data_IF_820118386098
#
_entry.id   IF_820118386098
#
_cell.length_a   1.000
_cell.length_b   1.000
_cell.length_c   1.000
_cell.angle_alpha   90.00
_cell.angle_beta   90.00
_cell.angle_gamma   90.00
#
_symmetry.space_group_name_H-M   'P 1'
#
loop_
_entity.id
_entity.type
_entity.pdbx_description
1 polymer ?
#
# COMPACT_ATOMS: atom_id res chain seq x y z
N UNK A 1 -6.38 41.15 -20.34
CA UNK A 1 -5.41 39.97 -20.06
C UNK A 1 -4.91 39.88 -19.41
N UNK A 2 -4.62 39.79 -18.13
CA UNK A 2 -3.42 39.53 -16.86
C UNK A 2 -3.02 38.04 -17.17
N UNK A 3 -1.87 38.17 -17.85
CA UNK A 3 -0.96 37.19 -17.75
C UNK A 3 -0.15 37.31 -16.05
N UNK A 4 -1.40 36.58 -15.14
CA UNK A 4 -0.40 36.58 -14.09
C UNK A 4 0.87 35.39 -14.54
N UNK A 5 1.82 35.19 -15.05
CA UNK A 5 2.78 33.87 -14.29
C UNK A 5 2.38 33.90 -13.08
N UNK A 6 1.99 32.83 -12.51
CA UNK A 6 1.77 32.18 -11.24
C UNK A 6 3.06 31.02 -11.39
N UNK A 7 4.25 31.82 -10.34
CA UNK A 7 5.28 30.93 -10.25
C UNK A 7 5.21 30.08 -9.27
N UNK A 8 4.44 29.00 -9.75
CA UNK A 8 4.66 27.61 -8.72
C UNK A 8 6.13 27.79 -7.77
N UNK A 9 5.49 28.32 -6.25
CA UNK A 9 7.42 27.48 -5.42
C UNK A 9 7.86 26.65 -5.55
N UNK A 10 8.96 26.47 -5.96
CA UNK A 10 9.27 24.90 -5.92
C UNK A 10 9.41 24.56 -4.68
N UNK A 11 9.05 24.86 -3.95
CA UNK A 11 9.32 24.59 -2.21
C UNK A 11 8.32 23.47 -1.83
N UNK A 12 7.10 23.99 -3.06
CA UNK A 12 5.92 22.94 -2.67
C UNK A 12 6.06 21.85 -3.85
N UNK A 13 6.72 21.95 -4.36
CA UNK A 13 6.92 20.64 -5.38
C UNK A 13 7.12 19.51 -4.28
N UNK A 14 8.36 19.48 -3.53
CA UNK A 14 8.94 18.87 -2.36
C UNK A 14 7.75 18.35 -1.43
N UNK A 15 7.37 16.95 -0.96
CA UNK A 15 6.69 16.73 0.13
C UNK A 15 8.48 15.47 0.75
N UNK A 16 8.42 16.44 1.79
CA UNK A 16 8.89 15.67 2.79
C UNK A 16 10.67 15.57 1.97
N UNK A 17 11.01 14.43 1.42
CA UNK A 17 12.51 14.37 1.23
C UNK A 17 12.17 13.83 -0.83
N UNK A 18 10.68 13.92 -0.73
CA UNK A 18 10.93 13.45 -2.89
C UNK A 18 9.92 14.41 -2.89
N UNK A 19 9.30 14.41 -4.03
CA UNK A 19 8.86 15.30 -5.46
C UNK A 19 7.29 14.71 -4.84
N UNK A 20 6.43 15.45 -4.31
CA UNK A 20 4.66 15.45 -4.91
C UNK A 20 4.12 15.22 -6.06
N UNK A 21 3.73 14.02 -6.59
CA UNK A 21 3.33 14.27 -7.86
C UNK A 21 2.07 15.08 -8.15
N UNK A 22 1.25 15.68 -7.34
CA UNK A 22 0.17 17.02 -7.81
C UNK A 22 0.74 17.90 -8.04
N UNK A 23 1.67 18.57 -7.18
CA UNK A 23 1.94 19.70 -7.42
C UNK A 23 3.35 19.50 -8.55
N UNK A 24 4.43 18.52 -8.54
CA UNK A 24 4.49 18.54 -10.38
C UNK A 24 4.16 18.36 -11.22
N UNK A 25 2.91 17.87 -11.62
CA UNK A 25 2.06 17.61 -12.72
C UNK A 25 1.78 19.06 -12.87
N UNK A 26 1.15 19.89 -11.67
CA UNK A 26 0.47 21.03 -12.09
C UNK A 26 1.73 21.95 -12.70
N UNK A 27 3.15 21.81 -12.14
CA UNK A 27 4.19 22.50 -12.44
C UNK A 27 4.90 22.31 -14.14
N UNK A 28 4.54 20.61 -14.42
CA UNK A 28 4.77 20.25 -16.22
C UNK A 28 3.57 20.75 -16.70
N UNK A 29 2.28 20.71 -16.41
CA UNK A 29 1.21 20.71 -17.45
C UNK A 29 0.35 22.04 -17.23
N UNK A 30 0.81 22.77 -15.79
CA UNK A 30 -0.06 24.12 -15.97
C UNK A 30 -1.48 24.37 -15.37
N UNK A 31 -2.11 22.81 -14.78
CA UNK A 31 -3.16 22.88 -14.60
C UNK A 31 -3.10 21.31 -13.20
N UNK A 32 -4.26 21.81 -12.67
CA UNK A 32 -4.41 20.40 -12.15
C UNK A 32 -4.98 19.05 -12.45
N UNK A 33 -4.66 18.12 -11.83
CA UNK A 33 -5.26 16.73 -12.61
C UNK A 33 -5.99 16.55 -12.23
N UNK A 34 -7.07 15.16 -12.69
CA UNK A 34 -7.39 14.31 -12.86
C UNK A 34 -6.56 12.94 -12.32
N UNK A 35 -6.79 11.68 -11.31
CA UNK A 35 -6.26 11.70 -10.64
C UNK A 35 -7.07 10.03 -10.37
N UNK A 36 -6.51 9.33 -11.18
CA UNK A 36 -7.16 7.79 -10.87
C UNK A 36 -6.28 6.74 -10.36
N UNK A 37 -6.67 6.17 -9.18
CA UNK A 37 -5.93 5.48 -8.38
C UNK A 37 -5.97 4.25 -8.98
N UNK A 38 -4.91 3.18 -9.12
CA UNK A 38 -5.44 1.87 -8.89
C UNK A 38 -4.12 1.19 -7.60
N UNK A 39 -4.58 0.41 -7.06
CA UNK A 39 -4.53 -0.44 -5.80
C UNK A 39 -4.08 -2.09 -5.85
N UNK A 40 -2.90 -2.14 -5.15
CA UNK A 40 -2.57 -3.76 -4.89
C UNK A 40 -1.89 -4.07 -6.50
N UNK A 41 -1.19 -3.53 -6.65
CA UNK A 41 -0.02 -3.67 -8.46
C UNK A 41 1.45 -4.02 -7.67
N UNK A 42 1.96 -4.77 -8.71
CA UNK A 42 3.12 -5.22 -8.55
C UNK A 42 4.20 -4.05 -9.29
N UNK A 43 4.81 -3.03 -8.67
CA UNK A 43 5.04 -1.89 -8.91
C UNK A 43 6.49 -2.60 -9.70
N UNK A 44 7.17 -3.74 -9.67
CA UNK A 44 8.72 -3.86 -10.19
C UNK A 44 8.19 -4.03 -11.62
N UNK A 45 6.72 -4.95 -11.61
CA UNK A 45 6.43 -5.18 -12.97
C UNK A 45 5.51 -3.81 -13.94
N UNK A 46 5.03 -2.97 -13.53
CA UNK A 46 4.93 -1.92 -13.78
C UNK A 46 5.62 -1.06 -14.33
N UNK A 47 6.54 -0.88 -13.42
CA UNK A 47 8.32 -0.20 -13.89
C UNK A 47 8.42 -0.62 -15.32
N UNK A 48 8.72 -1.76 -14.96
CA UNK A 48 9.41 -2.29 -16.42
C UNK A 48 8.58 -2.32 -17.62
N UNK A 49 6.97 -2.68 -17.55
CA UNK A 49 6.13 -2.57 -18.38
C UNK A 49 5.87 -1.16 -19.00
N UNK A 50 6.02 -0.08 -18.14
CA UNK A 50 6.17 1.40 -18.59
C UNK A 50 7.07 1.63 -19.39
N UNK A 51 8.60 0.54 -19.06
CA UNK A 51 9.75 1.21 -19.73
C UNK A 51 9.52 0.76 -21.24
N UNK A 52 9.43 -0.39 -21.34
CA UNK A 52 9.29 -1.57 -22.27
C UNK A 52 7.81 -0.66 -23.58
N UNK A 53 6.62 -0.82 -23.29
CA UNK A 53 5.93 -0.57 -23.83
C UNK A 53 5.66 0.78 -24.55
N UNK A 54 6.16 1.81 -23.47
CA UNK A 54 5.93 3.26 -23.09
C UNK A 54 7.27 4.50 -23.10
N UNK A 55 8.36 3.33 -23.60
CA UNK A 55 9.82 4.57 -23.64
C UNK A 55 9.62 5.36 -24.60
N UNK A 56 9.19 5.40 -25.84
CA UNK A 56 9.04 6.60 -26.47
C UNK A 56 8.37 7.81 -26.11
N UNK A 57 7.32 7.43 -25.73
CA UNK A 57 6.29 8.53 -24.58
C UNK A 57 6.50 8.88 -23.42
N UNK A 58 7.67 8.33 -22.69
CA UNK A 58 8.51 9.21 -21.60
C UNK A 58 9.04 10.18 -21.52
N UNK A 59 9.13 11.23 -21.12
CA UNK A 59 9.63 12.70 -20.91
C UNK A 59 10.66 12.66 -19.87
N UNK A 60 10.37 12.04 -18.59
CA UNK A 60 11.32 12.12 -17.71
C UNK A 60 10.81 10.90 -16.38
N UNK A 61 12.06 10.43 -16.14
CA UNK A 61 11.63 9.52 -14.70
C UNK A 61 12.49 9.82 -13.42
N UNK A 62 11.70 10.12 -12.66
CA UNK A 62 12.42 10.72 -11.01
C UNK A 62 11.96 9.34 -9.93
N UNK A 63 13.21 9.26 -9.21
CA UNK A 63 12.86 7.91 -8.84
C UNK A 63 13.04 8.32 -7.27
N UNK A 64 12.90 7.80 -6.22
CA UNK A 64 13.21 7.76 -4.93
C UNK A 64 13.81 6.44 -4.35
N UNK A 65 14.74 6.67 -4.03
CA UNK A 65 15.44 4.96 -3.88
C UNK A 65 15.62 4.85 -2.20
N UNK A 66 16.01 4.13 -1.38
CA UNK A 66 17.03 3.71 -0.55
C UNK A 66 18.13 2.23 -0.57
N UNK A 67 19.24 2.32 -0.17
CA UNK A 67 20.43 1.74 -0.12
C UNK A 67 19.62 0.86 1.41
N UNK A 68 18.97 -0.45 0.84
CA UNK A 68 18.90 -1.83 2.17
C UNK A 68 20.62 -2.26 2.09
N UNK A 69 21.64 -1.80 3.85
CA UNK A 69 22.45 -2.65 3.76
C UNK A 69 22.42 -4.02 4.13
N UNK A 70 21.26 -4.52 4.75
CA UNK A 70 21.09 -6.02 5.06
C UNK A 70 20.86 -6.76 3.45
N UNK A 71 20.01 -5.96 2.49
CA UNK A 71 19.91 -6.95 1.45
C UNK A 71 20.74 -6.87 0.36
N UNK A 72 21.56 -5.21 0.35
CA UNK A 72 23.14 -4.87 -0.07
C UNK A 72 22.20 -4.34 -1.49
N UNK A 73 20.88 -4.27 -1.89
CA UNK A 73 20.20 -3.52 -2.77
C UNK A 73 19.83 -2.28 -2.68
N UNK A 74 19.41 -1.64 -4.02
CA UNK A 74 18.68 -0.44 -3.95
C UNK A 74 17.19 -0.66 -4.44
N UNK A 75 16.42 -0.10 -3.18
CA UNK A 75 14.80 -0.29 -3.19
C UNK A 75 14.05 1.57 -3.53
N UNK A 76 13.35 1.09 -4.59
CA UNK A 76 12.74 1.97 -5.27
C UNK A 76 11.48 2.40 -4.14
N UNK A 77 11.23 3.43 -3.40
CA UNK A 77 10.35 3.17 -3.00
C UNK A 77 8.67 3.97 -3.66
N UNK A 78 9.27 4.72 -4.64
CA UNK A 78 8.14 5.89 -5.69
C UNK A 78 9.00 6.37 -6.65
N UNK A 79 8.36 5.62 -7.92
CA UNK A 79 8.87 6.60 -9.17
C UNK A 79 7.72 7.17 -9.87
N UNK A 80 7.54 8.46 -10.32
CA UNK A 80 7.41 9.28 -11.47
C UNK A 80 7.74 9.23 -12.74
N UNK A 81 6.97 9.00 -13.14
CA UNK A 81 7.22 8.89 -14.62
C UNK A 81 6.14 9.97 -15.54
N UNK A 82 6.83 10.87 -16.31
CA UNK A 82 6.00 11.96 -16.82
C UNK A 82 6.04 11.68 -18.71
N UNK A 83 4.62 11.38 -19.28
CA UNK A 83 5.01 11.05 -20.28
C UNK A 83 4.19 12.26 -21.12
N UNK A 84 4.20 12.54 -22.68
CA UNK A 84 4.10 13.16 -23.75
C UNK A 84 2.92 13.62 -23.60
N UNK A 85 1.78 12.93 -23.39
CA UNK A 85 -0.14 13.76 -23.49
C UNK A 85 -0.17 13.68 -22.68
N UNK A 86 0.48 14.59 -21.69
CA UNK A 86 0.29 15.60 -20.48
C UNK A 86 -0.41 14.30 -19.25
N UNK A 87 0.24 13.64 -19.07
CA UNK A 87 -0.22 12.43 -17.82
C UNK A 87 1.57 12.29 -17.66
N UNK A 88 1.21 11.87 -16.19
CA UNK A 88 2.08 11.36 -15.41
C UNK A 88 1.44 10.38 -14.62
N UNK A 89 2.73 9.47 -14.22
CA UNK A 89 2.18 8.65 -13.77
C UNK A 89 3.31 8.09 -12.16
N UNK A 90 2.85 7.84 -11.30
CA UNK A 90 3.14 7.54 -9.64
C UNK A 90 2.81 6.20 -9.84
N UNK A 91 4.16 5.68 -9.16
CA UNK A 91 3.75 4.22 -8.98
C UNK A 91 4.89 4.27 -7.86
N UNK A 92 4.06 3.77 -6.46
CA UNK A 92 4.85 3.72 -5.06
C UNK A 92 4.09 2.61 -4.64
N UNK A 93 5.19 1.41 -3.43
CA UNK A 93 4.69 0.54 -2.58
C UNK A 93 3.73 -0.47 -3.63
N UNK A 94 2.50 -0.38 -3.43
CA UNK A 94 1.13 -1.02 -3.89
C UNK A 94 0.43 -0.90 -4.87
N UNK A 95 0.66 0.45 -5.19
CA UNK A 95 -0.45 1.48 -5.94
C UNK A 95 0.44 2.34 -7.00
N UNK A 96 -0.25 2.68 -8.04
CA UNK A 96 -0.12 3.63 -9.17
C UNK A 96 -1.41 4.69 -8.90
N UNK A 97 -0.73 5.76 -9.03
CA UNK A 97 -1.48 6.72 -9.22
C UNK A 97 -1.20 7.44 -10.49
N UNK A 98 -2.61 7.77 -11.62
CA UNK A 98 -2.56 8.44 -12.76
C UNK A 98 -3.02 9.17 -12.99
N UNK A 99 -2.17 10.58 -12.95
CA UNK A 99 -2.51 12.04 -12.93
C UNK A 99 -2.67 12.38 -14.45
N UNK A 100 -4.07 12.91 -14.88
CA UNK A 100 -4.07 13.37 -16.49
C UNK A 100 -4.49 14.59 -16.50
N UNK A 101 -4.75 15.26 -17.88
CA UNK A 101 -5.71 16.38 -18.00
C UNK A 101 -7.37 15.73 -18.64
N UNK A 102 -8.20 16.31 -17.95
CA UNK A 102 -9.28 16.00 -18.77
C UNK A 102 -9.49 15.59 -20.16
N UNK A 103 -8.71 16.36 -20.91
CA UNK A 103 -8.68 16.01 -22.37
C UNK A 103 -7.86 14.76 -22.98
N UNK A 104 -7.37 14.51 -22.32
CA UNK A 104 -6.31 13.21 -22.27
C UNK A 104 -6.81 11.76 -21.56
N UNK A 105 -7.99 11.80 -21.40
CA UNK A 105 -9.00 11.04 -20.41
C UNK A 105 -8.22 9.29 -21.48
N UNK A 106 -8.57 9.36 -22.56
CA UNK A 106 -8.06 7.89 -23.62
C UNK A 106 -6.85 7.51 -22.92
N UNK A 107 -6.33 7.93 -22.91
CA UNK A 107 -4.77 7.56 -22.61
C UNK A 107 -4.61 7.09 -21.35
N UNK A 108 -5.48 8.07 -20.24
CA UNK A 108 -5.31 7.48 -18.89
C UNK A 108 -6.28 5.99 -18.94
N UNK A 109 -7.57 5.79 -19.52
CA UNK A 109 -8.19 4.70 -19.32
C UNK A 109 -7.42 3.78 -20.21
N UNK A 110 -6.80 3.94 -21.09
CA UNK A 110 -5.64 2.35 -21.40
C UNK A 110 -4.86 2.15 -20.73
N UNK A 111 -3.86 3.13 -20.02
CA UNK A 111 -3.07 2.87 -19.00
C UNK A 111 -3.81 2.08 -17.74
N UNK A 112 -4.82 2.32 -17.34
CA UNK A 112 -5.68 1.87 -16.34
C UNK A 112 -5.42 0.30 -16.22
N UNK A 113 -6.62 -0.21 -17.68
CA UNK A 113 -6.80 -0.86 -18.04
C UNK A 113 -5.28 -2.04 -18.13
N UNK A 114 -4.06 -1.49 -18.63
CA UNK A 114 -3.50 -2.13 -18.90
C UNK A 114 -2.38 -2.69 -17.54
N UNK A 115 -2.26 -1.52 -16.81
CA UNK A 115 -1.50 -1.51 -15.24
C UNK A 115 -2.36 -2.30 -14.24
N UNK A 116 -4.03 -2.35 -14.37
CA UNK A 116 -4.54 -3.00 -13.63
C UNK A 116 -4.13 -4.62 -13.73
N UNK A 117 -3.58 -5.05 -14.80
CA UNK A 117 -3.09 -6.68 -14.90
C UNK A 117 -2.41 -6.79 -14.03
N UNK A 118 -1.40 -6.21 -13.41
CA UNK A 118 -0.19 -6.36 -12.90
C UNK A 118 -0.54 -6.46 -11.63
N UNK A 119 -1.81 -7.27 -10.99
CA UNK A 119 -2.31 -7.54 -9.84
C UNK A 119 -1.12 -8.12 -8.94
N UNK A 120 -0.71 -7.67 -7.65
CA UNK A 120 0.35 -8.32 -6.87
C UNK A 120 -0.98 -9.28 -5.59
N UNK A 121 -0.72 -10.68 -6.15
CA UNK A 121 -0.89 -11.44 -5.46
C UNK A 121 -0.21 -11.79 -4.13
N UNK A 122 -1.10 -11.16 -3.38
CA UNK A 122 -0.97 -11.18 -1.56
C UNK A 122 -0.86 -12.72 -0.83
N UNK A 123 -0.27 -13.10 -0.93
CA UNK A 123 -0.04 -14.70 0.05
C UNK A 123 -1.26 -14.27 1.25
N UNK A 124 -1.98 -14.68 1.17
CA UNK A 124 -3.19 -15.00 2.45
C UNK A 124 -1.71 -15.38 3.65
N UNK A 125 -2.04 -14.65 4.53
CA UNK A 125 -1.07 -14.85 5.61
C UNK A 125 -1.83 -15.54 6.57
N UNK A 126 -1.59 -16.28 6.93
CA UNK A 126 -2.29 -17.87 8.05
C UNK A 126 -3.12 -16.71 9.07
N UNK A 127 -2.13 -16.06 9.88
CA UNK A 127 -2.06 -15.70 11.03
C UNK A 127 -1.91 -14.00 11.38
N UNK A 128 -2.63 -13.00 11.31
CA UNK A 128 -2.33 -11.71 11.06
C UNK A 128 -3.22 -11.11 12.18
N UNK A 129 -2.93 -10.86 13.26
CA UNK A 129 -3.12 -9.39 13.97
C UNK A 129 -3.44 -8.23 13.64
N UNK A 130 -4.82 -7.52 13.78
CA UNK A 130 -4.36 -6.10 13.33
C UNK A 130 -4.73 -4.70 14.63
N UNK A 131 -3.18 -4.25 14.92
CA UNK A 131 -3.40 -3.33 16.39
C UNK A 131 -4.17 -2.11 15.46
N UNK A 132 -5.05 -1.76 16.04
CA UNK A 132 -5.82 -0.35 15.96
C UNK A 132 -4.89 0.67 16.70
N UNK A 133 -4.18 1.62 15.78
CA UNK A 133 -3.09 2.56 15.95
C UNK A 133 -3.35 3.76 15.92
N UNK A 134 -3.32 5.01 16.74
CA UNK A 134 -3.21 6.31 16.17
C UNK A 134 -2.09 7.33 15.74
N UNK A 135 -2.09 7.40 14.52
CA UNK A 135 -1.27 8.22 13.74
C UNK A 135 -2.09 10.13 13.72
N UNK A 136 -0.40 10.41 13.56
CA UNK A 136 -0.93 12.16 13.22
C UNK A 136 -2.23 12.06 12.30
N UNK A 137 -2.45 11.20 11.23
CA UNK A 137 -3.16 11.35 9.81
C UNK A 137 -4.71 10.40 10.70
N UNK A 138 -5.01 9.94 12.23
CA UNK A 138 -6.59 9.88 12.27
C UNK A 138 -6.03 8.08 12.55
N UNK A 139 -7.01 7.19 13.01
CA UNK A 139 -6.85 5.74 13.47
C UNK A 139 -5.90 4.86 12.16
N UNK A 140 -5.29 4.28 12.09
CA UNK A 140 -4.65 2.83 11.74
C UNK A 140 -4.56 1.78 11.44
N UNK A 141 -4.74 0.85 10.89
CA UNK A 141 -4.55 -0.58 11.25
C UNK A 141 -2.88 -1.12 11.43
N UNK A 142 -2.41 -1.40 12.00
CA UNK A 142 -1.04 -1.91 11.76
C UNK A 142 -1.20 -3.51 12.04
N UNK A 143 -0.55 -3.98 10.91
CA UNK A 143 -0.29 -5.79 11.15
C UNK A 143 0.86 -6.14 11.84
N UNK A 144 0.61 -7.49 12.53
CA UNK A 144 1.39 -7.70 13.40
C UNK A 144 1.16 -9.44 12.62
N UNK A 145 2.57 -9.65 12.37
CA UNK A 145 2.55 -11.48 12.11
C UNK A 145 2.58 -12.43 13.36
N UNK A 146 1.81 -13.04 13.40
CA UNK A 146 1.81 -14.48 14.70
C UNK A 146 2.61 -15.33 14.01
N UNK A 147 3.50 -15.40 14.62
CA UNK A 147 4.41 -17.14 14.33
C UNK A 147 3.47 -18.08 15.07
N UNK A 148 2.97 -19.56 14.43
CA UNK A 148 2.23 -20.20 15.02
C UNK A 148 3.06 -21.04 15.97
N UNK A 149 2.40 -20.69 17.24
CA UNK A 149 3.10 -21.40 18.25
C UNK A 149 2.58 -22.93 18.57
N UNK A 150 3.54 -23.78 18.33
CA UNK A 150 3.07 -25.56 19.08
C UNK A 150 3.19 -25.63 20.27
N UNK A 151 2.17 -25.14 21.00
CA UNK A 151 2.23 -25.17 22.38
C UNK A 151 1.18 -26.31 22.84
N UNK A 152 1.63 -26.81 23.84
CA UNK A 152 1.12 -28.61 24.37
C UNK A 152 -0.10 -27.74 25.33
N UNK A 153 -1.11 -27.67 24.93
CA UNK A 153 -1.83 -26.72 25.77
C UNK A 153 -2.58 -27.75 27.35
N UNK A 154 -2.20 -29.09 27.39
CA UNK A 154 -2.13 -29.64 28.10
C UNK A 154 -0.92 -29.59 29.17
N UNK A 155 -0.21 -29.33 28.84
CA UNK A 155 1.14 -28.91 29.48
C UNK A 155 1.04 -27.56 30.44
N UNK A 156 0.32 -26.67 29.90
CA UNK A 156 0.00 -25.23 30.66
C UNK A 156 -1.12 -24.87 30.89
N UNK A 157 -1.96 -25.45 31.12
CA UNK A 157 -3.27 -25.80 31.19
C UNK A 157 -4.25 -26.33 32.17
N UNK A 158 -5.12 -26.37 32.70
CA UNK A 158 -5.56 -27.48 33.34
C UNK A 158 -6.76 -27.93 32.84
N UNK A 159 -7.41 -29.39 33.12
CA UNK A 159 -8.18 -30.26 31.98
C UNK A 159 -9.25 -29.77 31.95
N UNK A 160 -9.89 -28.84 32.68
CA UNK A 160 -11.21 -28.11 32.42
C UNK A 160 -11.43 -27.23 31.56
N UNK A 161 -10.41 -26.65 30.81
CA UNK A 161 -9.35 -25.89 29.83
C UNK A 161 -9.63 -26.25 28.87
N UNK A 162 -9.30 -27.39 28.26
CA UNK A 162 -9.49 -28.17 26.63
C UNK A 162 -10.69 -28.13 26.34
N UNK A 163 -11.45 -29.14 26.78
CA UNK A 163 -13.06 -28.51 26.34
C UNK A 163 -13.37 -27.01 25.89
N UNK A 164 -13.66 -26.36 26.68
CA UNK A 164 -13.35 -25.30 26.33
C UNK A 164 -13.09 -24.80 25.00
N UNK A 165 -11.62 -24.60 25.02
CA UNK A 165 -10.70 -24.49 23.60
C UNK A 165 -11.06 -25.01 22.25
N UNK A 166 -11.58 -26.49 23.02
CA UNK A 166 -12.40 -26.97 21.20
C UNK A 166 -13.51 -26.57 20.85
N UNK A 167 -14.19 -25.89 22.25
CA UNK A 167 -15.64 -25.88 21.75
C UNK A 167 -15.11 -24.51 21.05
N UNK A 168 -14.45 -23.51 21.42
CA UNK A 168 -14.36 -22.25 20.89
C UNK A 168 -13.68 -22.42 19.47
N UNK A 169 -12.56 -23.19 19.31
CA UNK A 169 -12.28 -23.50 17.90
C UNK A 169 -13.02 -23.98 16.67
N UNK A 170 -13.88 -24.59 17.23
CA UNK A 170 -14.86 -25.42 16.65
C UNK A 170 -15.62 -24.08 15.92
N UNK A 171 -16.18 -23.60 17.07
CA UNK A 171 -17.16 -22.02 16.79
C UNK A 171 -16.55 -20.95 15.98
N UNK A 172 -14.96 -20.88 16.08
CA UNK A 172 -14.62 -19.71 14.97
C UNK A 172 -14.07 -20.40 13.79
N UNK A 173 -13.91 -21.44 13.74
CA UNK A 173 -13.94 -22.39 12.09
C UNK A 173 -15.05 -21.97 11.25
N UNK A 174 -16.18 -22.17 12.39
CA UNK A 174 -17.84 -22.20 11.68
C UNK A 174 -17.42 -21.28 10.52
N UNK A 175 -18.12 -21.35 9.15
CA UNK A 175 -18.12 -20.23 7.97
C UNK A 175 -19.67 -19.62 8.69
N UNK A 176 -19.72 -18.32 8.75
CA UNK A 176 -20.62 -17.55 9.10
C UNK A 176 -20.85 -17.50 10.41
N UNK A 177 -20.24 -17.91 11.30
CA UNK A 177 -21.30 -18.07 13.10
C UNK A 177 -19.96 -16.89 13.21
N UNK A 178 -20.58 -15.36 13.89
CA UNK A 178 -20.06 -14.43 14.64
C UNK A 178 -20.43 -14.87 16.33
N UNK A 179 -19.25 -14.57 16.69
CA UNK A 179 -18.68 -15.09 18.14
C UNK A 179 -17.53 -13.84 18.23
N UNK A 180 -17.55 -13.71 19.74
CA UNK A 180 -16.77 -12.74 20.55
C UNK A 180 -16.41 -13.61 21.70
N UNK A 181 -15.31 -14.10 21.46
CA UNK A 181 -14.25 -14.72 22.85
C UNK A 181 -13.81 -13.27 23.46
N UNK A 182 -14.23 -13.75 24.60
CA UNK A 182 -13.45 -13.05 25.93
C UNK A 182 -12.85 -13.53 26.90
N UNK A 183 -11.12 -13.43 27.28
CA UNK A 183 -10.53 -14.53 28.33
C UNK A 183 -10.48 -13.74 29.17
N UNK A 184 -10.90 -13.75 30.64
CA UNK A 184 -11.02 -13.32 31.80
C UNK A 184 -9.95 -13.99 32.78
N UNK A 185 -9.23 -13.21 33.41
CA UNK A 185 -7.96 -13.94 34.39
C UNK A 185 -6.97 -12.73 34.75
N UNK A 186 -6.80 -13.02 36.08
CA UNK A 186 -5.42 -12.42 37.15
C UNK A 186 -4.52 -12.46 35.65
N UNK A 187 -3.71 -10.91 36.08
CA UNK A 187 -2.21 -11.03 34.99
C UNK A 187 -1.34 -12.18 35.75
N UNK A 188 -0.58 -12.52 34.20
CA UNK A 188 0.30 -13.56 34.46
C UNK A 188 -0.16 -14.73 34.02
N UNK A 189 -1.29 -15.22 33.95
CA UNK A 189 -2.29 -16.38 33.53
C UNK A 189 -2.00 -16.85 32.46
N UNK A 190 -0.91 -16.40 31.14
CA UNK A 190 -0.86 -17.01 29.96
C UNK A 190 -1.43 -16.61 29.07
N UNK A 191 -2.97 -15.74 29.86
CA UNK A 191 -3.59 -15.33 28.05
C UNK A 191 -3.35 -14.48 26.83
N UNK A 192 -2.08 -14.11 27.01
CA UNK A 192 -1.56 -13.64 25.00
C UNK A 192 -0.64 -14.36 24.84
N UNK A 193 -0.49 -16.08 25.09
CA UNK A 193 -0.09 -17.16 24.50
C UNK A 193 -1.15 -18.24 23.41
N UNK A 194 -2.11 -17.28 23.32
CA UNK A 194 -3.86 -17.90 22.63
C UNK A 194 -3.70 -17.27 21.19
#
# INVERSE_FOLDING_TARGET
>A
MYNQQRTLNLNNIFRYSFIESKSFFMYCYQQPPCITWVDRINADKVLRYMKDEYGDAITGIYQYSKYSRSSRKIQYDTTLITLRDNCLVEIAGSYVEILHTIEDYTIANELIKELSRFKRIEKKKDFEINLVTKDYDGLDLKVMDIKKTNLDLGLYYEDDFLPVHKTILERLNKRQDKGIVLLHGLPGTGKPLT
#
